data_IF_172580331737
#
_entry.id   IF_172580331737
#
_cell.length_a   1.000
_cell.length_b   1.000
_cell.length_c   1.000
_cell.angle_alpha   90.00
_cell.angle_beta   90.00
_cell.angle_gamma   90.00
#
_symmetry.space_group_name_H-M   'P 1'
#
loop_
_entity.id
_entity.type
_entity.pdbx_description
1 polymer ?
#
# COMPACT_ATOMS: atom_id res chain seq x y z
N UNK A 1 10.47 11.93 13.17
CA UNK A 1 9.23 11.01 12.99
C UNK A 1 9.36 10.68 11.56
N UNK A 2 9.69 9.53 11.27
CA UNK A 2 9.03 9.19 9.56
C UNK A 2 7.94 8.16 10.28
N UNK A 3 6.71 9.35 9.91
CA UNK A 3 4.97 8.59 9.88
C UNK A 3 5.26 7.46 8.48
N UNK A 4 5.43 6.60 8.72
CA UNK A 4 4.94 5.61 7.78
C UNK A 4 3.53 5.70 7.00
N UNK A 5 2.90 6.19 5.89
CA UNK A 5 1.80 6.29 5.38
C UNK A 5 0.88 4.98 5.68
N UNK A 6 -0.39 5.09 5.92
CA UNK A 6 -1.00 4.09 6.28
C UNK A 6 -1.07 3.16 4.44
N UNK A 7 -2.24 2.29 4.84
CA UNK A 7 -3.06 1.56 4.02
C UNK A 7 -3.87 2.57 2.80
N UNK A 8 -4.41 3.16 3.93
CA UNK A 8 -5.73 3.87 3.78
C UNK A 8 -5.47 5.47 3.19
N UNK A 9 -4.32 5.78 3.77
CA UNK A 9 -3.68 6.52 2.91
C UNK A 9 -3.26 6.52 1.73
N UNK A 10 -2.38 6.04 1.86
CA UNK A 10 -2.22 4.88 0.05
C UNK A 10 -2.82 4.86 -1.01
N UNK A 11 -4.21 4.37 -0.46
CA UNK A 11 -5.45 3.98 -0.98
C UNK A 11 -6.15 5.46 -1.84
N UNK A 12 -6.23 6.27 -0.93
CA UNK A 12 -6.76 7.52 -0.96
C UNK A 12 -6.13 8.23 -2.08
N UNK A 13 -5.04 8.42 -1.51
CA UNK A 13 -4.01 9.30 -2.99
C UNK A 13 -3.89 8.70 -4.09
N UNK A 14 -4.26 7.33 -4.27
CA UNK A 14 -4.03 6.31 -5.65
C UNK A 14 -5.62 6.87 -6.57
N UNK A 15 -6.93 7.03 -5.13
CA UNK A 15 -7.98 7.50 -6.21
C UNK A 15 -8.15 8.79 -6.22
N UNK A 16 -7.34 9.46 -5.56
CA UNK A 16 -6.76 11.53 -5.88
C UNK A 16 -5.66 11.53 -7.71
N UNK A 17 -5.52 10.74 -7.25
CA UNK A 17 -4.12 10.19 -8.71
C UNK A 17 -5.45 10.15 -9.54
N UNK A 18 -6.16 9.00 -9.66
CA UNK A 18 -6.90 8.48 -10.80
C UNK A 18 -8.09 9.79 -11.15
N UNK A 19 -8.61 10.47 -10.20
CA UNK A 19 -9.41 11.21 -10.52
C UNK A 19 -9.04 12.80 -10.93
N UNK A 20 -7.67 12.89 -11.18
CA UNK A 20 -6.70 13.75 -11.83
C UNK A 20 -6.65 13.98 -12.98
N UNK A 21 -6.27 12.32 -13.41
CA UNK A 21 -5.98 11.95 -14.41
C UNK A 21 -6.94 11.70 -15.55
N UNK A 22 -8.12 11.15 -15.13
CA UNK A 22 -9.66 11.37 -15.83
C UNK A 22 -10.06 12.38 -16.11
N UNK A 23 -9.90 14.06 -14.68
CA UNK A 23 -10.28 15.19 -15.65
C UNK A 23 -9.90 15.05 -16.84
N UNK A 24 -9.12 14.67 -17.68
CA UNK A 24 -8.19 15.06 -18.61
C UNK A 24 -7.44 16.72 -18.97
N UNK A 25 -7.32 17.04 -18.08
CA UNK A 25 -6.61 18.50 -17.86
C UNK A 25 -5.05 18.63 -17.51
N UNK A 26 -4.72 17.49 -17.63
CA UNK A 26 -3.22 17.63 -17.19
C UNK A 26 -2.36 17.68 -18.58
N UNK A 27 -1.39 18.67 -18.91
CA UNK A 27 0.01 18.58 -19.46
C UNK A 27 0.42 16.36 -19.33
N UNK A 28 0.34 16.44 -20.73
CA UNK A 28 1.15 14.63 -20.42
C UNK A 28 2.19 14.44 -20.14
N UNK A 29 3.16 15.47 -19.46
CA UNK A 29 4.12 15.54 -18.84
C UNK A 29 4.13 14.89 -17.21
N UNK A 30 3.20 15.91 -16.90
CA UNK A 30 2.38 15.85 -15.47
C UNK A 30 1.63 14.83 -15.63
N UNK A 31 0.73 14.18 -16.51
CA UNK A 31 0.04 12.81 -16.44
C UNK A 31 1.09 11.51 -16.33
N UNK A 32 2.33 11.47 -16.67
CA UNK A 32 3.46 10.56 -16.86
C UNK A 32 3.83 10.83 -15.05
N UNK A 33 3.70 11.87 -14.61
CA UNK A 33 4.24 11.57 -13.16
C UNK A 33 3.44 11.52 -12.68
N UNK A 34 2.08 11.62 -12.80
CA UNK A 34 0.96 11.30 -11.69
C UNK A 34 0.92 9.45 -11.75
N UNK A 35 1.13 9.22 -12.87
CA UNK A 35 1.04 7.49 -13.41
C UNK A 35 2.47 6.75 -12.70
N UNK A 36 3.76 7.34 -12.78
CA UNK A 36 4.64 6.83 -12.21
C UNK A 36 4.36 6.99 -10.08
N UNK A 37 3.74 8.59 -9.86
CA UNK A 37 3.19 8.15 -8.73
C UNK A 37 2.06 7.05 -8.20
N UNK A 38 1.45 6.99 -8.62
CA UNK A 38 0.48 5.98 -8.80
C UNK A 38 1.11 4.61 -8.70
N UNK A 39 2.04 3.76 -9.60
CA UNK A 39 2.46 2.75 -9.69
C UNK A 39 3.04 2.65 -8.64
N UNK A 40 4.05 3.31 -7.59
CA UNK A 40 4.33 3.30 -6.45
C UNK A 40 3.75 3.18 -5.28
N UNK A 41 2.52 3.63 -5.37
CA UNK A 41 1.69 3.80 -4.13
C UNK A 41 0.98 2.08 -4.22
N UNK A 42 0.62 1.91 -5.95
CA UNK A 42 -0.05 0.38 -6.01
C UNK A 42 1.04 -0.73 -5.32
N UNK A 43 2.37 -0.46 -5.71
CA UNK A 43 3.58 -1.41 -4.75
C UNK A 43 4.01 -1.10 -3.26
N UNK A 44 3.30 -0.24 -2.83
CA UNK A 44 3.76 -0.14 -1.47
C UNK A 44 2.17 -1.00 -1.28
N UNK A 45 1.07 -0.06 -1.29
CA UNK A 45 -0.05 -1.50 -1.08
C UNK A 45 0.34 -2.61 -0.90
N UNK A 46 0.85 -3.42 -2.00
CA UNK A 46 0.73 -4.79 -2.23
C UNK A 46 1.98 -5.11 -1.21
N UNK A 47 3.12 -4.68 -1.00
CA UNK A 47 4.45 -5.29 0.33
C UNK A 47 3.55 -4.85 1.10
N UNK A 48 2.77 -3.87 2.02
CA UNK A 48 1.83 -4.24 2.98
C UNK A 48 0.42 -4.86 3.39
N UNK A 49 -0.06 -5.60 1.82
CA UNK A 49 -0.71 -6.64 1.69
C UNK A 49 -0.13 -8.10 2.43
N UNK A 50 1.30 -8.22 1.31
CA UNK A 50 2.04 -9.11 1.56
C UNK A 50 2.19 -9.40 2.75
N UNK A 51 2.94 -8.20 3.72
CA UNK A 51 2.81 -8.60 5.14
C UNK A 51 2.15 -9.16 6.05
N UNK A 52 1.10 -8.52 5.76
CA UNK A 52 -0.55 -8.69 6.61
C UNK A 52 -0.93 -10.25 6.09
N UNK A 53 -0.86 -10.65 4.92
CA UNK A 53 -0.86 -12.29 4.63
C UNK A 53 -0.21 -13.48 5.81
N UNK A 54 1.23 -13.05 5.43
CA UNK A 54 2.80 -14.17 6.00
C UNK A 54 1.57 -13.73 7.64
N UNK A 55 1.45 -12.79 8.05
CA UNK A 55 1.16 -12.56 9.15
C UNK A 55 -0.66 -13.66 9.29
N UNK A 56 -1.42 -13.48 8.74
CA UNK A 56 -2.47 -14.50 9.18
C UNK A 56 -2.04 -15.62 8.30
N UNK A 57 -1.74 -16.11 7.44
CA UNK A 57 -0.86 -17.48 7.33
C UNK A 57 0.21 -18.09 8.56
N UNK A 58 0.37 -17.12 9.50
CA UNK A 58 1.46 -17.65 10.43
C UNK A 58 0.10 -17.74 11.25
N UNK A 59 -0.98 -17.45 11.55
CA UNK A 59 -1.56 -17.34 12.77
C UNK A 59 -2.82 -18.93 12.13
N UNK A 60 -2.88 -19.10 10.98
CA UNK A 60 -3.72 -19.84 10.93
C UNK A 60 -2.74 -21.56 10.98
N UNK A 61 -1.46 -21.58 10.66
CA UNK A 61 -0.49 -22.76 10.29
C UNK A 61 -0.57 -23.05 12.10
N UNK A 62 -0.45 -22.39 13.00
CA UNK A 62 -0.08 -22.31 14.35
C UNK A 62 -1.69 -22.68 15.48
N UNK A 63 -2.78 -22.82 14.93
CA UNK A 63 -3.68 -23.43 15.21
C UNK A 63 -4.22 -21.72 16.18
N UNK A 64 -4.35 -20.73 15.23
CA UNK A 64 -4.54 -19.53 16.32
C UNK A 64 -3.73 -18.85 17.35
N UNK A 65 -2.02 -19.36 17.77
CA UNK A 65 -1.34 -19.39 18.39
C UNK A 65 -0.19 -18.67 17.84
N UNK A 66 -0.01 -17.55 17.92
CA UNK A 66 1.40 -17.06 17.15
C UNK A 66 1.38 -15.64 18.52
N UNK A 67 2.89 -15.34 18.49
CA UNK A 67 4.08 -14.92 19.56
C UNK A 67 3.95 -13.22 18.73
N UNK A 68 3.49 -12.21 19.89
CA UNK A 68 3.57 -10.79 18.55
C UNK A 68 5.00 -10.69 17.87
N UNK A 69 6.27 -11.57 18.78
CA UNK A 69 7.33 -11.40 18.07
C UNK A 69 7.77 -11.98 16.72
N UNK A 70 6.34 -13.01 15.94
CA UNK A 70 6.61 -13.87 15.05
C UNK A 70 5.63 -12.46 14.27
N UNK A 71 4.82 -12.10 14.59
CA UNK A 71 3.66 -11.12 14.10
C UNK A 71 4.20 -9.91 13.60
N UNK A 72 4.82 -9.42 14.07
CA UNK A 72 6.17 -7.98 13.90
C UNK A 72 6.49 -8.16 13.27
N UNK A 73 7.72 -9.19 13.56
CA UNK A 73 9.15 -9.31 12.58
C UNK A 73 9.24 -8.46 11.36
N UNK A 74 8.40 -8.74 10.63
CA UNK A 74 8.32 -7.79 9.19
C UNK A 74 7.48 -6.75 9.00
N UNK A 75 7.15 -5.71 10.51
CA UNK A 75 6.89 -4.97 10.45
C UNK A 75 7.47 -3.27 10.91
#
# INVERSE_FOLDING_TARGET
MNEEMSFEEALAKIEEIIKTMESGKLPLEETIAKYQEGVKLINYCQAKLDSYEKIVTAITENNGVVTEEEVFSDI
#
